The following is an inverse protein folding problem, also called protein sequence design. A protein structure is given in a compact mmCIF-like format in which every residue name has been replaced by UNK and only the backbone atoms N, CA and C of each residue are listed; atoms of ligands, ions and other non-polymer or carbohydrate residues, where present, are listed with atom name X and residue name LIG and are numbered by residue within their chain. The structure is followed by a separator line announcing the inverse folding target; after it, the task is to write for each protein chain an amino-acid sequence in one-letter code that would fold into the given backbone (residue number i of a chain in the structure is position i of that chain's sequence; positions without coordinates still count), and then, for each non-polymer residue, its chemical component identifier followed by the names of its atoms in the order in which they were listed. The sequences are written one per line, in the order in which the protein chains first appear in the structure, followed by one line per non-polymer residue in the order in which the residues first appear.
data_IF_729994855961
#
_entry.id   IF_729994855961
#
_cell.length_a   1.000
_cell.length_b   1.000
_cell.length_c   1.000
_cell.angle_alpha   90.00
_cell.angle_beta   90.00
_cell.angle_gamma   90.00
#
_symmetry.space_group_name_H-M   'P 1'
#
loop_
_entity.id
_entity.type
_entity.pdbx_description
1 polymer ?
#
# COMPACT_ATOMS: atom_id res chain seq x y z
N UNK A 1 -35.87 26.48 -40.47
CA UNK A 1 -35.25 25.01 -40.76
C UNK A 1 -34.00 24.75 -40.18
N UNK A 2 -33.97 23.67 -39.69
CA UNK A 2 -32.85 23.07 -39.38
C UNK A 2 -31.43 23.39 -39.38
N UNK A 3 -30.18 23.15 -38.83
CA UNK A 3 -29.60 22.42 -37.89
C UNK A 3 -28.09 22.83 -37.67
N UNK A 4 -27.53 22.77 -36.61
CA UNK A 4 -27.19 21.33 -36.41
C UNK A 4 -25.39 21.52 -34.90
N UNK A 5 -26.11 21.24 -33.62
CA UNK A 5 -24.75 20.91 -32.58
C UNK A 5 -23.91 20.18 -33.01
N UNK A 6 -22.83 20.85 -32.90
CA UNK A 6 -21.60 19.55 -32.52
C UNK A 6 -21.36 19.28 -31.32
N UNK A 7 -21.17 17.55 -31.35
CA UNK A 7 -21.22 16.87 -30.67
C UNK A 7 -19.55 16.89 -30.23
N UNK A 8 -19.77 17.57 -28.95
CA UNK A 8 -18.50 17.54 -28.08
C UNK A 8 -18.05 15.87 -28.25
N UNK A 9 -16.93 15.76 -28.56
CA UNK A 9 -16.06 14.29 -28.63
C UNK A 9 -16.20 13.52 -27.17
N UNK A 10 -16.69 12.54 -27.11
CA UNK A 10 -16.31 11.05 -25.88
C UNK A 10 -15.23 11.48 -26.37
N UNK A 11 -14.40 11.59 -24.94
CA UNK A 11 -13.25 11.03 -24.45
C UNK A 11 -13.11 9.12 -24.91
N UNK A 12 -12.25 8.65 -25.48
CA UNK A 12 -11.88 7.86 -26.65
C UNK A 12 -12.20 6.70 -25.09
N UNK A 13 -12.76 5.85 -25.30
CA UNK A 13 -13.08 4.54 -24.40
C UNK A 13 -11.36 3.30 -24.76
N UNK A 14 -11.03 3.08 -23.89
CA UNK A 14 -10.16 2.56 -24.14
C UNK A 14 -10.37 0.63 -23.85
N UNK A 15 -10.77 0.20 -24.90
CA UNK A 15 -11.88 -1.04 -24.92
C UNK A 15 -10.72 -2.12 -24.36
N UNK A 16 -9.50 -2.24 -24.65
CA UNK A 16 -8.78 -3.20 -24.35
C UNK A 16 -8.51 -2.90 -23.08
N UNK A 17 -8.65 -2.07 -21.86
CA UNK A 17 -8.40 -2.24 -20.52
C UNK A 17 -9.44 -1.94 -19.62
N UNK A 18 -11.25 -1.84 -19.91
CA UNK A 18 -11.83 -1.51 -18.86
C UNK A 18 -11.81 -2.09 -17.28
N UNK A 19 -10.55 -3.16 -16.79
CA UNK A 19 -10.57 -3.81 -15.80
C UNK A 19 -9.92 -2.75 -14.94
N UNK A 20 -8.58 -2.57 -15.61
CA UNK A 20 -7.67 -1.54 -15.34
C UNK A 20 -8.37 -0.27 -14.59
N UNK A 21 -9.54 0.40 -16.08
CA UNK A 21 -10.10 1.66 -15.74
C UNK A 21 -10.89 1.70 -14.62
N UNK A 22 -11.47 0.35 -14.69
CA UNK A 22 -12.69 0.34 -13.15
C UNK A 22 -11.41 0.53 -12.14
N UNK A 23 -10.31 -0.61 -11.70
CA UNK A 23 -9.51 -0.15 -10.71
C UNK A 23 -9.08 1.01 -10.44
N UNK A 24 -8.78 2.02 -11.59
CA UNK A 24 -8.06 2.85 -11.32
C UNK A 24 -9.37 4.33 -10.98
N UNK A 25 -11.04 3.91 -11.24
CA UNK A 25 -11.90 4.87 -10.96
C UNK A 25 -12.47 4.61 -9.79
N UNK A 26 -12.04 3.43 -8.92
CA UNK A 26 -12.27 2.87 -7.61
C UNK A 26 -11.26 3.78 -6.67
N UNK A 27 -10.18 3.78 -6.81
CA UNK A 27 -8.61 4.34 -6.59
C UNK A 27 -9.51 6.01 -6.34
N UNK A 28 -9.66 6.49 -7.04
CA UNK A 28 -10.21 7.89 -7.57
C UNK A 28 -10.84 8.29 -6.40
N UNK A 29 -12.22 7.22 -6.25
CA UNK A 29 -13.26 7.16 -5.72
C UNK A 29 -12.58 7.55 -3.95
N UNK A 30 -12.18 6.41 -3.62
CA UNK A 30 -11.22 6.76 -2.12
C UNK A 30 -10.51 7.72 -2.09
N UNK A 31 -10.07 8.21 -2.66
CA UNK A 31 -9.04 9.66 -3.00
C UNK A 31 -9.83 10.50 -2.27
N UNK A 32 -10.83 10.75 -2.64
CA UNK A 32 -11.67 11.93 -2.62
C UNK A 32 -13.12 11.48 -1.52
N UNK A 33 -13.22 10.45 -0.79
CA UNK A 33 -13.96 9.65 -0.24
C UNK A 33 -13.91 8.55 0.83
N UNK A 34 -14.63 7.33 1.39
CA UNK A 34 -14.72 6.42 1.70
C UNK A 34 -14.86 5.60 1.31
N UNK A 35 -15.01 4.25 1.86
CA UNK A 35 -15.46 2.76 1.33
C UNK A 35 -16.68 2.82 1.09
N UNK A 36 -17.47 3.95 2.02
CA UNK A 36 -19.32 3.89 1.66
C UNK A 36 -19.78 4.09 0.02
N UNK A 37 -18.77 5.01 -0.50
CA UNK A 37 -18.83 5.80 -1.77
C UNK A 37 -18.31 5.01 -2.66
N UNK A 38 -17.64 3.35 -2.43
CA UNK A 38 -17.80 2.39 -3.30
C UNK A 38 -18.71 1.70 -3.62
N UNK A 39 -19.28 2.00 -4.94
CA UNK A 39 -20.20 1.09 -5.60
C UNK A 39 -19.89 0.30 -7.32
N UNK A 40 -20.17 -0.96 -7.59
CA UNK A 40 -19.95 -1.07 -8.83
C UNK A 40 -20.80 -0.13 -9.84
N UNK A 41 -21.94 0.70 -9.41
CA UNK A 41 -22.78 1.51 -10.05
C UNK A 41 -22.03 3.11 -9.40
N UNK A 42 -21.83 3.25 -8.86
CA UNK A 42 -20.54 4.53 -8.54
C UNK A 42 -19.36 4.68 -9.83
N UNK A 43 -18.78 3.46 -9.59
CA UNK A 43 -17.97 3.11 -10.93
C UNK A 43 -17.70 3.04 -12.07
N UNK A 44 -19.28 2.06 -12.68
CA UNK A 44 -19.60 2.74 -13.63
C UNK A 44 -20.08 4.00 -14.54
N UNK A 45 -20.37 5.00 -13.36
CA UNK A 45 -20.88 6.14 -13.35
C UNK A 45 -19.50 7.44 -13.81
N UNK A 46 -18.37 6.97 -12.39
CA UNK A 46 -17.23 7.76 -13.02
C UNK A 46 -16.65 7.31 -14.27
N UNK A 47 -16.41 6.03 -14.49
CA UNK A 47 -15.63 5.61 -15.69
C UNK A 47 -16.15 6.01 -16.96
N UNK A 48 -17.79 6.17 -16.99
CA UNK A 48 -18.54 6.45 -18.34
C UNK A 48 -18.70 5.00 -18.55
N UNK A 49 -18.97 4.21 -18.28
CA UNK A 49 -19.30 3.02 -18.77
C UNK A 49 -21.13 2.52 -18.62
N UNK A 50 -21.51 1.60 -19.12
CA UNK A 50 -22.58 1.12 -18.66
C UNK A 50 -23.00 0.55 -17.38
N UNK A 51 -24.03 0.29 -16.65
CA UNK A 51 -24.23 0.21 -15.17
C UNK A 51 -23.78 -1.57 -15.22
N UNK A 52 -24.20 -2.18 -16.10
CA UNK A 52 -23.86 -3.94 -16.02
C UNK A 52 -22.44 -3.97 -16.51
N UNK A 53 -21.79 -3.00 -17.32
CA UNK A 53 -20.07 -3.55 -17.24
C UNK A 53 -18.99 -3.65 -16.52
N UNK A 54 -19.02 -3.27 -15.60
CA UNK A 54 -18.58 -3.95 -14.46
C UNK A 54 -18.58 -5.08 -13.79
N UNK A 55 -19.54 -5.61 -13.74
CA UNK A 55 -20.30 -7.17 -13.12
C UNK A 55 -19.45 -8.42 -14.31
N UNK A 56 -19.11 -7.45 -15.50
CA UNK A 56 -18.54 -8.44 -16.21
C UNK A 56 -16.92 -8.51 -15.53
N UNK A 57 -16.27 -8.00 -14.58
CA UNK A 57 -15.25 -8.05 -13.97
C UNK A 57 -14.92 -8.39 -12.57
N UNK A 58 -16.08 -7.98 -11.89
CA UNK A 58 -15.99 -7.76 -10.57
C UNK A 58 -17.79 -8.53 -10.14
N UNK A 59 -17.77 -9.79 -9.60
CA UNK A 59 -19.23 -10.18 -9.43
C UNK A 59 -19.79 -9.39 -8.59
N UNK A 60 -19.34 -9.08 -6.97
CA UNK A 60 -19.73 -8.14 -6.38
C UNK A 60 -18.34 -7.07 -5.72
N UNK A 61 -18.80 -5.81 -4.61
CA UNK A 61 -17.96 -5.19 -3.94
C UNK A 61 -16.65 -6.14 -3.47
N UNK A 62 -16.73 -7.01 -3.09
CA UNK A 62 -15.95 -7.57 -2.26
C UNK A 62 -14.99 -8.46 -3.37
N UNK A 63 -15.12 -8.71 -4.73
CA UNK A 63 -14.22 -9.03 -5.50
C UNK A 63 -13.18 -7.57 -5.95
N UNK A 64 -14.05 -6.77 -6.25
CA UNK A 64 -13.56 -5.52 -6.42
C UNK A 64 -12.14 -4.82 -5.55
N UNK A 65 -12.68 -5.00 -3.86
CA UNK A 65 -12.09 -5.15 -2.67
C UNK A 65 -11.03 -5.66 -3.03
N UNK A 66 -10.89 -7.22 -3.17
CA UNK A 66 -9.75 -8.34 -3.80
C UNK A 66 -8.97 -7.30 -4.62
N UNK A 67 -9.57 -7.14 -5.45
CA UNK A 67 -8.38 -6.81 -6.96
C UNK A 67 -7.87 -5.39 -6.27
N UNK A 68 -8.40 -4.31 -5.58
CA UNK A 68 -7.59 -3.48 -5.41
C UNK A 68 -6.42 -3.48 -4.29
N UNK A 69 -6.62 -4.71 -3.32
CA UNK A 69 -6.10 -5.18 -2.46
C UNK A 69 -4.79 -5.98 -3.28
N UNK A 70 -4.45 -7.02 -4.22
CA UNK A 70 -4.33 -6.96 -4.90
C UNK A 70 -3.15 -6.19 -5.70
N UNK A 71 -3.58 -5.33 -6.44
CA UNK A 71 -2.83 -4.54 -7.19
C UNK A 71 -1.90 -3.67 -6.16
N UNK A 72 -2.18 -2.98 -4.86
CA UNK A 72 -1.45 -2.48 -3.56
C UNK A 72 -0.35 -3.55 -3.54
N UNK A 73 -0.77 -4.73 -2.76
CA UNK A 73 0.34 -5.86 -2.49
C UNK A 73 1.49 -5.92 -3.87
N UNK A 74 1.04 -6.01 -4.87
CA UNK A 74 1.99 -5.81 -5.99
C UNK A 74 3.05 -4.91 -5.90
N UNK A 75 2.55 -3.61 -6.36
CA UNK A 75 3.27 -2.32 -6.12
C UNK A 75 4.29 -2.39 -4.95
N UNK A 76 3.61 -2.89 -3.31
CA UNK A 76 4.41 -2.85 -2.34
C UNK A 76 5.51 -3.93 -2.67
N UNK A 77 5.26 -4.87 -3.16
CA UNK A 77 6.19 -6.54 -2.83
C UNK A 77 7.41 -5.99 -4.19
N UNK A 78 6.56 -5.46 -5.30
CA UNK A 78 7.74 -5.25 -6.38
C UNK A 78 8.93 -4.19 -5.91
N UNK A 79 7.94 -3.25 -5.20
CA UNK A 79 9.55 -1.96 -5.12
C UNK A 79 10.48 -2.85 -3.89
N UNK A 80 9.64 -3.78 -2.67
CA UNK A 80 10.46 -4.56 -2.02
C UNK A 80 12.08 -5.48 -2.38
N UNK A 81 11.32 -6.30 -3.93
CA UNK A 81 12.49 -7.43 -4.74
C UNK A 81 13.05 -6.32 -4.65
N UNK A 82 13.06 -5.17 -5.84
CA UNK A 82 13.84 -4.43 -6.03
C UNK A 82 15.49 -4.59 -5.00
N UNK A 83 14.84 -4.35 -3.82
CA UNK A 83 16.02 -3.88 -2.60
C UNK A 83 16.68 -5.30 -2.22
N UNK A 84 15.88 -6.44 -2.53
CA UNK A 84 16.60 -7.88 -2.44
C UNK A 84 17.71 -7.58 -3.27
N UNK A 85 17.45 -7.69 -4.64
CA UNK A 85 18.75 -7.42 -5.55
C UNK A 85 19.73 -6.32 -5.36
N UNK A 86 19.73 -4.94 -4.92
CA UNK A 86 20.31 -3.62 -4.82
C UNK A 86 21.14 -3.85 -3.74
N UNK A 87 20.52 -3.86 -2.44
CA UNK A 87 21.37 -3.70 -1.39
C UNK A 87 21.79 -4.88 -0.72
N UNK A 88 23.17 -5.14 -0.37
CA UNK A 88 23.68 -6.68 -0.05
C UNK A 88 23.62 -6.80 1.32
N UNK A 89 23.29 -5.56 2.33
CA UNK A 89 23.92 -5.44 3.92
C UNK A 89 22.89 -5.71 4.22
N UNK A 90 21.92 -6.20 5.08
CA UNK A 90 20.94 -7.14 5.91
C UNK A 90 20.11 -6.17 6.59
N UNK A 91 21.21 -5.20 7.38
CA UNK A 91 20.72 -4.10 8.40
C UNK A 91 20.42 -3.08 7.43
N UNK A 92 21.09 -2.31 6.75
CA UNK A 92 20.50 -1.34 5.77
C UNK A 92 19.31 -1.84 4.95
N UNK A 93 19.32 -3.13 3.90
CA UNK A 93 17.90 -3.70 3.60
C UNK A 93 16.65 -3.41 4.94
N UNK A 94 16.81 -4.23 5.58
CA UNK A 94 15.93 -4.11 6.68
C UNK A 94 15.63 -2.87 6.41
N UNK A 95 16.14 -1.35 7.37
CA UNK A 95 15.95 -0.23 6.98
C UNK A 95 15.51 -0.09 5.96
N UNK A 96 15.76 -0.17 4.49
CA UNK A 96 15.45 0.44 3.09
C UNK A 96 14.18 -0.41 3.44
N UNK A 97 13.64 -1.35 3.89
CA UNK A 97 12.27 -2.27 3.09
C UNK A 97 11.41 -1.29 3.86
N UNK A 98 11.90 -1.01 5.08
CA UNK A 98 11.18 -0.06 6.37
C UNK A 98 10.67 1.42 5.32
N UNK A 99 11.22 2.10 5.08
CA UNK A 99 11.40 3.34 4.12
C UNK A 99 10.36 3.31 2.80
N UNK A 100 10.55 1.90 2.42
CA UNK A 100 10.03 1.55 1.16
C UNK A 100 8.46 1.28 1.50
N UNK A 101 8.03 0.70 2.51
CA UNK A 101 7.07 0.56 3.23
C UNK A 101 5.89 1.98 3.47
N UNK A 102 6.75 2.88 4.07
CA UNK A 102 6.31 4.24 4.08
C UNK A 102 6.48 5.15 3.30
N UNK A 103 6.94 5.09 2.36
CA UNK A 103 6.69 5.77 1.00
C UNK A 103 5.52 4.87 -0.36
N UNK A 104 5.32 3.62 0.17
CA UNK A 104 4.24 3.59 -0.70
C UNK A 104 2.76 3.49 0.31
N UNK A 105 2.67 3.66 1.71
CA UNK A 105 1.76 4.64 2.61
C UNK A 105 1.09 6.03 1.76
N UNK A 106 2.51 6.82 1.55
CA UNK A 106 1.93 8.10 0.99
C UNK A 106 1.74 8.21 -0.11
N UNK A 107 2.88 7.53 -1.51
CA UNK A 107 2.21 7.47 -2.56
C UNK A 107 1.39 7.13 -3.12
N UNK A 108 0.58 5.89 -2.52
CA UNK A 108 -0.62 4.74 -2.37
C UNK A 108 -1.78 5.26 -1.75
N UNK A 109 -2.07 5.83 -0.78
CA UNK A 109 -3.04 6.14 0.35
C UNK A 109 -4.24 5.44 0.24
N UNK A 110 -4.85 5.26 -0.94
CA UNK A 110 -5.83 4.56 -1.48
C UNK A 110 -5.95 3.51 -0.70
N UNK A 111 -4.73 2.99 -1.60
CA UNK A 111 -4.51 1.56 -1.80
C UNK A 111 -3.93 0.89 0.15
N UNK A 112 -3.09 2.02 0.45
CA UNK A 112 -2.90 1.89 1.76
C UNK A 112 -4.14 1.16 2.70
N UNK A 113 -4.84 2.18 3.06
CA UNK A 113 -6.28 2.22 3.19
C UNK A 113 -6.95 0.82 2.92
N UNK A 114 -7.28 0.60 1.73
CA UNK A 114 -7.73 -0.85 1.53
C UNK A 114 -7.42 -2.05 1.70
N UNK A 115 -5.56 -1.84 2.31
CA UNK A 115 -5.65 -3.28 2.27
C UNK A 115 -5.22 -3.33 3.73
N UNK A 116 -5.27 -2.60 4.31
CA UNK A 116 -5.25 -2.74 5.98
C UNK A 116 -6.20 -2.53 6.56
N UNK A 117 -7.41 -1.52 6.43
CA UNK A 117 -8.53 -0.74 7.08
C UNK A 117 -9.97 -1.44 6.72
N UNK A 118 -9.82 -2.70 5.74
CA UNK A 118 -10.92 -3.75 5.02
C UNK A 118 -10.73 -5.00 5.08
N UNK A 119 -11.28 -5.58 5.84
CA UNK A 119 -11.57 -7.20 5.71
C UNK A 119 -12.25 -7.53 4.78
N UNK A 120 -11.55 -9.32 4.35
CA UNK A 120 -12.20 -9.93 3.29
C UNK A 120 -13.11 -10.98 4.21
N UNK A 121 -14.51 -10.91 3.84
CA UNK A 121 -15.61 -11.60 4.32
C UNK A 121 -15.03 -13.37 4.45
N UNK A 122 -14.42 -13.52 2.54
CA UNK A 122 -13.99 -14.79 2.64
C UNK A 122 -12.27 -14.64 2.19
N UNK A 123 -11.38 -14.54 2.96
CA UNK A 123 -10.09 -14.05 2.09
C UNK A 123 -9.69 -15.11 1.71
N UNK A 124 -9.65 -16.45 2.24
CA UNK A 124 -9.23 -17.52 1.43
C UNK A 124 -9.63 -18.14 0.32
N UNK A 125 -11.15 -17.33 -0.59
CA UNK A 125 -11.76 -17.34 -1.86
C UNK A 125 -10.56 -16.67 -3.10
N UNK A 126 -9.44 -15.81 -2.60
CA UNK A 126 -8.84 -14.98 -3.20
C UNK A 126 -7.82 -15.79 -3.28
N UNK A 127 -7.16 -16.40 -3.85
CA UNK A 127 -5.55 -17.23 -4.14
C UNK A 127 -4.43 -16.13 -4.78
N UNK A 128 -5.04 -15.85 -5.73
CA UNK A 128 -3.90 -14.80 -6.60
C UNK A 128 -3.54 -13.78 -5.35
N UNK A 129 -4.35 -13.24 -4.76
CA UNK A 129 -3.67 -12.27 -3.44
C UNK A 129 -3.17 -12.66 -2.45
N UNK A 130 -3.45 -13.76 -1.96
CA UNK A 130 -1.95 -15.20 -1.49
C UNK A 130 -0.76 -14.47 -1.71
N UNK A 131 -0.60 -14.89 -3.13
CA UNK A 131 0.46 -15.17 -3.96
C UNK A 131 1.54 -13.93 -4.01
N UNK A 132 0.57 -12.83 -4.07
CA UNK A 132 1.06 -11.41 -4.39
C UNK A 132 1.48 -10.86 -2.93
N UNK A 133 0.80 -11.08 -1.65
CA UNK A 133 0.87 -10.69 -0.39
C UNK A 133 2.38 -11.10 0.33
N UNK A 134 2.20 -12.74 -0.14
CA UNK A 134 3.88 -13.44 0.36
C UNK A 134 4.90 -13.18 -0.28
N UNK A 135 4.98 -12.32 -1.15
CA UNK A 135 6.46 -11.99 -1.87
C UNK A 135 6.85 -10.28 -1.03
N UNK A 136 6.11 -9.67 -0.35
CA UNK A 136 6.33 -8.62 0.16
C UNK A 136 6.79 -9.00 1.90
N UNK A 137 5.74 -10.35 2.26
CA UNK A 137 6.33 -10.73 3.45
C UNK A 137 7.86 -11.45 3.60
N UNK A 138 7.92 -12.45 2.51
CA UNK A 138 9.05 -13.06 2.20
C UNK A 138 10.15 -12.36 2.01
N UNK A 139 9.95 -10.90 1.47
CA UNK A 139 10.97 -9.78 1.29
C UNK A 139 11.40 -9.47 2.93
N UNK A 140 10.81 -9.44 3.85
CA UNK A 140 11.01 -8.87 5.17
C UNK A 140 11.08 -10.24 5.96
N UNK A 141 11.16 -11.60 5.84
CA UNK A 141 11.34 -12.82 6.81
C UNK A 141 12.51 -12.96 6.59
N UNK A 142 13.14 -13.23 5.47
CA UNK A 142 14.74 -13.13 5.21
C UNK A 142 15.04 -11.95 5.38
N UNK A 143 14.39 -10.90 5.50
CA UNK A 143 16.07 -9.72 5.64
C UNK A 143 15.94 -9.71 7.22
N UNK A 144 14.92 -10.03 7.69
CA UNK A 144 15.56 -10.26 9.46
C UNK A 144 16.02 -11.56 9.93
N UNK A 145 15.96 -12.44 9.06
CA UNK A 145 16.30 -13.64 9.47
C UNK A 145 18.22 -13.58 9.01
N UNK A 146 18.46 -12.93 7.91
CA UNK A 146 19.56 -12.45 7.30
C UNK A 146 20.57 -11.60 8.66
N UNK A 147 19.55 -10.46 9.44
CA UNK A 147 20.30 -9.55 10.35
C UNK A 147 20.17 -10.06 11.94
N UNK A 148 19.71 -11.27 11.56
CA UNK A 148 19.93 -11.91 13.17
C UNK A 148 20.61 -13.62 13.01
N UNK A 149 20.93 -13.49 12.23
CA UNK A 149 22.54 -14.53 11.64
C UNK A 149 23.64 -13.56 11.75
N UNK A 150 23.89 -12.46 11.44
CA UNK A 150 24.91 -11.37 12.05
C UNK A 150 25.83 -12.28 13.36
N UNK A 151 27.18 -11.59 13.01
CA UNK A 151 27.86 -11.85 14.49
C UNK A 151 27.43 -10.54 15.05
N UNK A 152 27.17 -10.69 16.93
CA UNK A 152 26.74 -9.66 17.67
C UNK A 152 25.20 -10.07 17.16
N UNK A 153 24.26 -9.92 16.66
CA UNK A 153 22.81 -10.22 16.82
C UNK A 153 22.56 -10.61 18.32
N UNK A 154 21.87 -9.61 18.72
CA UNK A 154 20.65 -10.15 19.90
C UNK A 154 19.71 -11.58 19.66
N UNK A 155 19.50 -12.69 20.67
CA UNK A 155 19.15 -13.58 20.46
C UNK A 155 17.49 -13.30 20.69
N UNK A 156 16.55 -13.17 19.73
CA UNK A 156 15.60 -12.72 19.79
C UNK A 156 14.72 -13.81 18.75
N UNK A 157 13.59 -13.82 19.04
CA UNK A 157 13.09 -14.81 17.87
C UNK A 157 12.19 -14.22 16.94
N UNK A 158 12.46 -15.09 15.81
CA UNK A 158 12.71 -14.68 14.17
C UNK A 158 10.88 -13.77 13.92
N UNK A 159 10.06 -14.40 14.36
CA UNK A 159 8.70 -14.19 14.34
C UNK A 159 8.23 -13.14 14.92
N UNK A 160 8.87 -12.83 16.21
CA UNK A 160 8.67 -11.81 17.20
C UNK A 160 9.33 -11.05 16.31
N UNK A 161 10.53 -10.72 16.30
CA UNK A 161 11.47 -9.21 15.16
C UNK A 161 10.85 -9.07 14.21
N UNK A 162 10.22 -9.84 13.11
CA UNK A 162 9.50 -10.19 12.17
C UNK A 162 8.57 -8.96 12.25
N UNK A 163 7.71 -9.38 13.11
CA UNK A 163 6.09 -8.96 13.51
C UNK A 163 6.57 -7.34 13.87
N UNK A 164 7.49 -7.27 14.99
CA UNK A 164 8.01 -5.80 15.67
C UNK A 164 8.27 -4.71 14.40
N UNK A 165 9.00 -5.63 13.34
CA UNK A 165 9.85 -4.89 12.68
C UNK A 165 8.67 -3.76 11.37
N UNK A 166 7.41 -4.85 10.94
CA UNK A 166 6.29 -4.58 10.14
C UNK A 166 5.59 -3.72 11.40
N UNK A 167 4.74 -4.23 12.53
CA UNK A 167 4.08 -3.45 13.53
C UNK A 167 4.70 -1.39 13.63
N UNK A 168 6.36 -1.43 13.66
CA UNK A 168 6.61 -0.60 13.68
C UNK A 168 6.12 0.47 12.20
N UNK A 169 6.52 0.25 11.06
CA UNK A 169 6.88 0.98 10.23
C UNK A 169 5.21 1.15 9.91
N UNK A 170 4.11 -0.14 10.03
CA UNK A 170 2.58 0.30 9.90
C UNK A 170 2.27 1.29 10.62
N UNK A 171 2.63 1.41 12.08
CA UNK A 171 2.48 2.43 13.27
C UNK A 171 2.85 3.76 12.21
N UNK A 172 4.33 4.09 11.79
CA UNK A 172 4.78 5.33 11.77
C UNK A 172 4.04 5.29 10.34
N UNK A 173 3.83 4.77 9.41
CA UNK A 173 2.68 4.97 8.19
C UNK A 173 1.30 5.58 8.34
N UNK A 174 0.56 4.91 9.58
CA UNK A 174 -0.38 5.61 9.75
C UNK A 174 -0.61 7.36 10.68
N UNK A 175 0.58 7.03 11.47
CA UNK A 175 1.10 8.40 12.36
C UNK A 175 1.29 9.41 11.00
N UNK A 176 2.24 9.06 9.97
CA UNK A 176 2.67 10.12 9.22
C UNK A 176 1.56 10.21 7.81
N UNK A 177 0.32 9.32 8.17
CA UNK A 177 -0.82 10.11 6.95
C UNK A 177 -1.89 10.99 7.83
N UNK A 178 -1.79 11.02 8.86
CA UNK A 178 -2.46 11.90 10.08
C UNK A 178 -1.45 13.79 10.21
N UNK A 179 -2.29 14.59 8.67
CA UNK A 179 -1.63 15.37 9.18
C UNK A 179 -1.76 16.80 9.90
N UNK A 180 -2.83 16.83 10.20
CA UNK A 180 -2.92 17.29 12.08
C UNK A 180 -1.93 16.86 12.90
N UNK A 181 -2.26 15.79 13.15
CA UNK A 181 -1.16 15.00 14.49
C UNK A 181 0.26 15.66 13.79
N UNK A 182 0.49 15.80 12.32
CA UNK A 182 2.16 16.07 12.19
C UNK A 182 2.13 17.28 12.86
N UNK A 183 1.35 18.18 12.36
CA UNK A 183 1.28 19.91 12.89
C UNK A 183 1.61 19.65 13.90
N UNK A 184 0.62 19.38 14.92
CA UNK A 184 0.81 19.15 16.35
C UNK A 184 1.96 18.50 16.91
N UNK A 185 2.52 17.66 16.60
CA UNK A 185 3.89 17.17 16.86
C UNK A 185 4.80 18.37 16.67
N UNK A 186 5.30 18.95 15.69
CA UNK A 186 6.18 20.21 15.61
C UNK A 186 5.80 21.28 16.67
N UNK A 187 4.77 21.18 17.32
CA UNK A 187 4.69 22.41 17.99
C UNK A 187 4.92 22.25 19.75
N UNK A 188 5.01 20.75 19.97
CA UNK A 188 5.46 20.61 21.65
C UNK A 188 5.77 19.32 22.29
N UNK A 189 5.71 18.37 21.10
CA UNK A 189 6.18 17.22 21.75
C UNK A 189 7.10 16.55 21.43
N UNK A 190 8.00 16.76 20.49
CA UNK A 190 9.44 16.15 20.12
C UNK A 190 10.37 17.17 19.97
N UNK A 191 11.46 17.28 20.72
CA UNK A 191 12.46 18.62 20.11
C UNK A 191 13.11 17.74 18.97
N UNK A 192 13.25 18.15 17.91
CA UNK A 192 14.25 18.18 16.93
C UNK A 192 14.18 16.86 16.05
N UNK A 193 13.29 16.41 15.79
CA UNK A 193 13.25 15.50 14.95
C UNK A 193 13.34 15.61 13.45
N UNK A 194 13.48 16.64 13.30
CA UNK A 194 13.93 16.69 11.82
C UNK A 194 12.50 17.26 10.85
N UNK A 195 12.90 16.93 9.76
CA UNK A 195 11.58 16.76 8.59
C UNK A 195 11.20 15.46 8.43
N UNK A 196 10.57 15.22 7.81
CA UNK A 196 9.60 13.82 7.47
C UNK A 196 10.36 12.45 6.85
N UNK A 197 11.20 13.25 6.54
CA UNK A 197 12.14 11.73 5.52
C UNK A 197 13.06 11.87 6.88
N UNK A 198 13.77 12.48 7.77
CA UNK A 198 14.66 12.89 8.45
C UNK A 198 13.91 11.29 9.94
N UNK A 199 12.67 11.77 9.92
CA UNK A 199 11.83 11.07 10.99
C UNK A 199 11.73 9.53 10.73
N UNK A 200 11.56 9.17 9.31
CA UNK A 200 11.39 8.05 8.66
C UNK A 200 12.78 7.49 8.66
N UNK A 201 13.82 7.45 8.23
CA UNK A 201 15.12 6.96 8.33
C UNK A 201 15.54 6.75 10.18
N UNK A 202 15.39 7.73 10.55
CA UNK A 202 15.61 7.42 12.14
C UNK A 202 14.98 6.21 12.98
N UNK A 203 13.52 6.41 12.45
CA UNK A 203 13.00 4.86 12.97
C UNK A 203 13.24 3.77 12.61
N UNK A 204 13.69 3.87 11.30
CA UNK A 204 13.31 2.58 10.44
C UNK A 204 14.73 1.96 10.78
N UNK A 205 15.92 3.06 11.38
CA UNK A 205 17.18 2.73 11.27
C UNK A 205 17.40 2.43 12.83
N UNK A 206 16.90 2.88 14.08
CA UNK A 206 16.44 2.42 15.14
C UNK A 206 15.92 0.81 15.32
N UNK A 207 15.27 0.41 14.29
CA UNK A 207 14.84 -0.74 14.59
C UNK A 207 15.93 -1.61 13.95
N UNK A 208 16.88 -1.55 13.02
CA UNK A 208 17.91 -2.25 12.79
C UNK A 208 18.66 -2.13 13.63
N UNK A 209 19.04 -1.33 14.02
CA UNK A 209 20.62 -1.42 14.45
C UNK A 209 19.89 -2.38 16.24
N UNK A 210 18.68 -1.97 16.86
CA UNK A 210 18.18 -2.69 17.54
C UNK A 210 18.08 -4.51 17.54
N UNK A 211 18.66 -5.28 16.34
CA UNK A 211 18.54 -6.28 16.35
C UNK A 211 20.34 -6.57 16.58
N UNK A 212 21.11 -5.49 16.95
CA UNK A 212 22.19 -6.31 17.45
C UNK A 212 22.95 -5.59 18.65
N UNK A 213 23.77 -6.11 19.66
CA UNK A 213 24.38 -5.69 21.39
C UNK A 213 25.03 -7.24 21.72
#
# INVERSE_FOLDING_TARGET
MNKWCCPQGRKSYHHGNLRETLVQSALEILQDGTLADLSLRALARKAGVSQTAPYRHFADKEALIAALKQDGLKKLGDGMQVLMGTVKDPLIRLQKLGMRYVEFADRYPAHFKIMFEYDLCDYQKYTELHEVSDIGFQCLQTTVDECLALPGARKIDPAVAQFTAWSMVHGLSVLLMNQSMIEHMKEGHFVDLGDRNRIIEQVTKFFSDSLIG
#
